data_IF_408488674258
#
_entry.id   IF_408488674258
#
_cell.length_a   1.000
_cell.length_b   1.000
_cell.length_c   1.000
_cell.angle_alpha   90.00
_cell.angle_beta   90.00
_cell.angle_gamma   90.00
#
_symmetry.space_group_name_H-M   'P 1'
#
loop_
_entity.id
_entity.type
_entity.pdbx_description
1 polymer ?
#
# COMPACT_ATOMS: atom_id res chain seq x y z
N UNK A 1 19.71 -34.81 21.36
CA UNK A 1 18.43 -34.55 20.77
C UNK A 1 19.07 -33.57 19.73
N UNK A 2 19.81 -33.75 18.80
CA UNK A 2 20.54 -33.23 17.91
C UNK A 2 19.62 -32.15 16.68
N UNK A 3 19.80 -30.96 17.43
CA UNK A 3 18.72 -30.10 16.03
C UNK A 3 19.78 -30.06 15.13
N UNK A 4 19.03 -30.73 14.31
CA UNK A 4 20.00 -30.55 12.57
C UNK A 4 19.68 -28.59 12.48
N UNK A 5 20.36 -28.34 12.05
CA UNK A 5 20.75 -26.79 11.49
C UNK A 5 20.75 -26.88 10.06
N UNK A 6 19.33 -27.37 10.11
CA UNK A 6 18.64 -26.70 8.89
C UNK A 6 19.22 -25.46 7.73
N UNK A 7 20.03 -25.69 6.97
CA UNK A 7 20.97 -24.77 6.66
C UNK A 7 20.23 -23.92 5.88
N UNK A 8 19.34 -22.60 6.54
CA UNK A 8 18.41 -21.60 6.36
C UNK A 8 19.72 -20.72 5.92
N UNK A 9 18.93 -19.62 4.56
CA UNK A 9 20.55 -18.74 4.44
C UNK A 9 20.45 -17.63 5.92
N UNK A 10 21.45 -17.12 5.85
CA UNK A 10 21.80 -16.06 6.76
C UNK A 10 20.80 -14.77 6.86
N UNK A 11 20.32 -14.67 5.85
CA UNK A 11 19.23 -13.39 5.40
C UNK A 11 17.75 -13.90 6.20
N UNK A 12 17.63 -15.30 5.80
CA UNK A 12 16.01 -16.02 6.75
C UNK A 12 16.01 -15.38 8.59
N UNK A 13 17.52 -15.82 8.83
CA UNK A 13 17.30 -15.59 10.01
C UNK A 13 17.58 -14.28 10.38
N UNK A 14 18.33 -13.76 10.16
CA UNK A 14 17.92 -12.03 10.28
C UNK A 14 16.22 -11.24 10.50
N UNK A 15 15.39 -11.76 8.85
CA UNK A 15 14.40 -11.76 9.20
C UNK A 15 12.84 -12.08 10.10
N UNK A 16 13.91 -13.30 10.84
CA UNK A 16 12.97 -13.98 11.90
C UNK A 16 13.42 -13.09 13.23
N UNK A 17 14.87 -12.93 13.26
CA UNK A 17 14.94 -12.25 14.36
C UNK A 17 14.45 -10.69 14.47
N UNK A 18 14.26 -10.09 13.39
CA UNK A 18 13.14 -8.84 13.39
C UNK A 18 11.77 -9.43 13.78
N UNK A 19 11.35 -10.21 13.38
CA UNK A 19 9.91 -10.68 13.62
C UNK A 19 9.69 -10.75 15.19
N UNK A 20 10.62 -11.28 15.59
CA UNK A 20 10.78 -11.53 17.11
C UNK A 20 10.93 -11.02 18.21
N UNK A 21 11.70 -9.75 18.08
CA UNK A 21 12.06 -8.40 18.71
C UNK A 21 10.75 -7.34 18.00
N UNK A 22 9.79 -7.71 17.16
CA UNK A 22 8.39 -7.19 16.95
C UNK A 22 7.54 -7.89 17.93
N UNK A 23 7.60 -8.85 18.32
CA UNK A 23 7.05 -9.80 19.21
C UNK A 23 5.95 -10.77 18.76
N UNK A 24 6.42 -10.88 17.14
CA UNK A 24 5.52 -12.01 16.32
C UNK A 24 5.66 -12.82 16.65
N UNK A 25 5.34 -13.71 17.20
CA UNK A 25 5.78 -15.20 17.22
C UNK A 25 4.91 -16.43 16.92
N UNK A 26 3.67 -16.38 16.11
CA UNK A 26 3.06 -16.69 15.26
C UNK A 26 2.78 -16.24 13.77
N UNK A 27 3.61 -17.15 13.03
CA UNK A 27 3.18 -16.80 11.15
C UNK A 27 3.69 -17.95 10.22
N UNK A 28 2.81 -18.06 9.41
CA UNK A 28 3.14 -19.13 8.43
C UNK A 28 5.03 -18.81 7.59
N UNK A 29 5.62 -19.95 7.63
CA UNK A 29 6.77 -19.83 7.14
C UNK A 29 7.18 -19.06 5.82
N UNK A 30 5.89 -19.03 5.31
CA UNK A 30 6.49 -18.11 3.82
C UNK A 30 6.35 -16.78 4.04
N UNK A 31 6.07 -16.37 5.18
CA UNK A 31 5.88 -14.96 5.18
C UNK A 31 7.28 -14.52 5.35
N UNK A 32 8.24 -15.61 5.69
CA UNK A 32 9.57 -14.71 5.87
C UNK A 32 10.23 -15.13 4.11
N UNK A 33 10.04 -15.63 3.55
CA UNK A 33 10.41 -16.29 1.94
C UNK A 33 9.69 -14.75 1.24
N UNK A 34 8.28 -14.32 1.49
CA UNK A 34 7.43 -13.05 1.17
C UNK A 34 8.27 -11.26 1.13
N UNK A 35 8.91 -11.62 2.68
CA UNK A 35 9.90 -10.67 3.15
C UNK A 35 11.18 -10.68 3.07
N UNK A 36 11.89 -11.67 2.47
CA UNK A 36 13.29 -11.74 1.69
C UNK A 36 13.05 -11.31 0.50
N UNK A 37 12.06 -11.95 -0.38
CA UNK A 37 11.93 -11.35 -2.19
C UNK A 37 11.63 -9.55 -1.93
N UNK A 38 10.48 -9.30 -1.11
CA UNK A 38 10.25 -8.10 -1.13
C UNK A 38 11.43 -7.28 -0.09
N UNK A 39 12.35 -7.47 0.23
CA UNK A 39 13.73 -6.94 0.70
C UNK A 39 14.53 -6.46 -0.91
N UNK A 40 14.68 -7.78 -1.37
CA UNK A 40 15.85 -7.65 -2.10
C UNK A 40 15.06 -6.95 -3.90
N UNK A 41 13.59 -7.35 -3.86
CA UNK A 41 13.18 -6.07 -4.72
C UNK A 41 13.49 -4.64 -4.18
N UNK A 42 12.72 -4.45 -3.30
CA UNK A 42 12.95 -2.96 -2.90
C UNK A 42 14.23 -2.18 -3.22
N UNK A 43 15.87 -3.36 -2.16
CA UNK A 43 16.69 -2.57 -2.31
C UNK A 43 17.44 -2.11 -4.05
N UNK A 44 16.87 -3.30 -4.82
CA UNK A 44 16.99 -3.61 -6.34
C UNK A 44 16.90 -2.22 -6.78
N UNK A 45 15.50 -1.73 -7.22
CA UNK A 45 14.69 -0.58 -7.29
C UNK A 45 15.22 0.61 -7.43
N UNK A 46 15.83 0.50 -5.81
CA UNK A 46 16.06 2.03 -5.27
C UNK A 46 17.19 2.18 -5.58
N UNK A 47 18.64 1.00 -5.56
CA UNK A 47 19.93 0.86 -6.42
C UNK A 47 19.78 1.35 -7.67
N UNK A 48 18.54 0.66 -8.76
CA UNK A 48 18.34 1.15 -9.92
C UNK A 48 17.81 2.71 -9.85
N UNK A 49 17.26 3.41 -9.50
CA UNK A 49 17.04 4.57 -9.33
C UNK A 49 18.40 5.35 -8.95
N UNK A 50 18.92 5.04 -8.13
CA UNK A 50 20.05 5.61 -7.75
C UNK A 50 21.41 5.82 -8.74
N UNK A 51 20.99 4.49 -9.58
CA UNK A 51 22.41 4.30 -10.94
C UNK A 51 21.45 5.22 -11.77
N UNK A 52 20.36 5.20 -11.83
CA UNK A 52 20.10 6.82 -12.84
C UNK A 52 20.54 8.76 -12.14
N UNK A 53 20.32 8.59 -11.03
CA UNK A 53 20.21 9.98 -10.74
C UNK A 53 21.86 10.09 -10.17
N UNK A 54 22.80 9.43 -10.35
CA UNK A 54 24.39 9.12 -10.37
C UNK A 54 24.51 9.53 -11.91
N UNK A 55 23.89 9.06 -13.00
CA UNK A 55 24.19 8.87 -14.30
C UNK A 55 23.83 10.33 -14.79
N UNK A 56 22.77 11.10 -14.59
CA UNK A 56 22.27 12.03 -14.98
C UNK A 56 22.78 13.34 -14.57
N UNK A 57 24.08 13.38 -12.88
CA UNK A 57 25.11 14.10 -12.26
C UNK A 57 26.32 13.42 -13.25
N UNK A 58 26.20 13.10 -14.10
CA UNK A 58 28.01 12.56 -14.69
C UNK A 58 28.74 12.00 -13.49
N UNK A 59 28.46 11.04 -12.71
CA UNK A 59 29.27 10.89 -11.51
C UNK A 59 29.48 9.38 -11.71
N UNK A 60 30.64 8.81 -11.65
CA UNK A 60 31.02 7.46 -12.01
C UNK A 60 30.55 6.26 -10.99
N UNK A 61 30.17 7.22 -9.75
CA UNK A 61 30.19 6.05 -8.66
C UNK A 61 28.70 6.93 -7.41
N UNK A 62 27.93 5.67 -7.35
CA UNK A 62 26.57 6.15 -6.66
C UNK A 62 27.33 6.77 -5.49
N UNK A 63 26.50 8.32 -5.20
CA UNK A 63 26.79 8.66 -4.12
C UNK A 63 25.71 7.80 -2.64
N UNK A 64 26.12 8.80 -1.52
CA UNK A 64 24.74 8.23 -0.66
C UNK A 64 23.29 9.66 -0.61
N UNK A 65 23.67 10.57 -1.08
CA UNK A 65 22.57 11.28 -1.69
C UNK A 65 21.90 10.98 -2.77
N UNK A 66 22.57 9.86 -3.36
CA UNK A 66 21.59 9.76 -4.73
C UNK A 66 20.81 8.44 -4.50
N UNK A 67 21.16 7.91 -3.47
CA UNK A 67 20.42 6.84 -2.78
C UNK A 67 19.17 7.17 -1.65
N UNK A 68 19.73 8.25 -1.09
CA UNK A 68 18.53 9.35 -0.44
C UNK A 68 17.64 9.70 -1.35
N UNK A 69 17.93 10.34 -2.02
CA UNK A 69 17.17 10.81 -3.42
C UNK A 69 15.94 9.71 -3.90
N UNK A 70 16.42 9.06 -3.83
CA UNK A 70 16.20 7.43 -4.63
C UNK A 70 14.47 6.90 -3.86
N UNK A 71 15.42 6.75 -2.44
CA UNK A 71 14.37 6.68 -1.36
C UNK A 71 13.32 7.13 -1.63
N UNK A 72 13.25 8.88 -1.48
CA UNK A 72 12.72 9.64 -0.82
C UNK A 72 11.52 9.46 -2.24
N UNK A 73 11.67 9.50 -3.75
CA UNK A 73 10.99 9.14 -5.10
C UNK A 73 10.17 7.95 -4.63
N UNK A 74 10.72 7.16 -3.87
CA UNK A 74 10.16 5.71 -3.92
C UNK A 74 9.02 5.87 -2.88
N UNK A 75 9.40 6.31 -1.39
CA UNK A 75 7.99 6.98 -0.63
C UNK A 75 6.91 7.81 -1.11
N UNK A 76 7.74 8.44 -1.67
CA UNK A 76 5.78 9.76 -2.49
C UNK A 76 5.20 8.67 -3.35
N UNK A 77 5.96 7.36 -4.20
CA UNK A 77 5.12 6.68 -4.82
C UNK A 77 4.35 5.77 -4.39
N UNK A 78 4.78 5.01 -3.33
CA UNK A 78 4.52 3.90 -2.97
C UNK A 78 3.47 4.60 -1.26
N UNK A 79 4.24 5.13 -0.45
CA UNK A 79 3.45 5.39 0.66
C UNK A 79 2.50 6.43 0.63
N UNK A 80 1.23 6.36 1.03
CA UNK A 80 0.27 7.13 0.94
C UNK A 80 0.47 7.26 2.60
N UNK A 81 1.29 8.55 2.99
CA UNK A 81 1.29 9.12 4.37
C UNK A 81 0.10 9.46 4.32
N UNK A 82 -0.58 9.57 5.58
CA UNK A 82 -1.99 9.83 6.13
C UNK A 82 -2.06 11.49 5.71
N UNK A 83 -2.94 12.29 4.98
CA UNK A 83 -2.65 13.03 4.80
C UNK A 83 -2.61 14.53 6.51
N UNK A 84 -2.25 15.90 6.00
CA UNK A 84 -1.77 16.72 6.87
C UNK A 84 -3.29 16.31 7.72
N UNK A 85 -3.67 16.76 8.83
CA UNK A 85 -4.38 17.15 9.49
C UNK A 85 -5.26 18.52 9.40
N UNK A 86 -4.56 19.44 9.21
CA UNK A 86 -5.24 20.58 8.28
C UNK A 86 -6.06 20.94 7.31
N UNK A 87 -5.35 19.66 6.13
CA UNK A 87 -5.59 19.54 4.63
C UNK A 87 -7.39 19.16 5.22
N UNK A 88 -6.90 17.72 6.05
CA UNK A 88 -8.37 17.43 6.50
C UNK A 88 -9.64 18.15 7.26
N UNK A 89 -8.93 18.65 7.71
CA UNK A 89 -9.59 19.84 8.19
C UNK A 89 -10.30 21.28 7.35
N UNK A 90 -9.82 21.34 6.27
CA UNK A 90 -9.93 22.54 5.50
C UNK A 90 -11.21 21.90 5.15
N UNK A 91 -11.01 20.08 4.08
CA UNK A 91 -11.96 19.89 3.70
C UNK A 91 -13.32 19.44 4.22
N UNK A 92 -13.30 19.34 5.84
CA UNK A 92 -14.35 18.88 6.42
C UNK A 92 -15.40 20.36 6.67
N UNK A 93 -14.06 21.35 7.43
CA UNK A 93 -14.87 22.90 6.54
C UNK A 93 -15.64 23.12 5.51
N UNK A 94 -15.12 23.21 4.60
CA UNK A 94 -15.76 22.80 3.17
C UNK A 94 -17.27 22.40 2.85
N UNK A 95 -17.18 20.78 3.08
CA UNK A 95 -17.78 20.14 3.30
C UNK A 95 -19.15 20.43 4.39
N UNK A 96 -19.04 20.51 6.07
CA UNK A 96 -19.79 21.18 6.99
C UNK A 96 -20.09 22.30 6.54
N UNK A 97 -19.71 23.04 5.87
CA UNK A 97 -20.51 24.37 5.82
C UNK A 97 -22.07 24.24 5.03
N UNK A 98 -22.30 22.94 4.66
CA UNK A 98 -23.62 22.66 3.47
C UNK A 98 -24.25 22.16 4.87
N UNK A 99 -25.32 22.97 5.02
CA UNK A 99 -26.51 22.42 5.77
C UNK A 99 -27.28 21.21 5.48
N UNK A 100 -27.70 20.18 6.53
CA UNK A 100 -28.38 18.93 6.02
C UNK A 100 -29.60 19.63 5.61
N UNK A 101 -30.08 18.21 4.66
CA UNK A 101 -31.15 18.38 3.87
C UNK A 101 -32.19 18.00 4.68
N UNK A 102 -33.58 18.65 4.66
CA UNK A 102 -34.35 19.06 5.27
C UNK A 102 -35.23 16.90 5.64
N UNK A 103 -35.15 16.93 6.94
CA UNK A 103 -35.64 16.01 7.24
C UNK A 103 -37.38 15.32 6.58
N UNK A 104 -37.63 14.27 5.89
CA UNK A 104 -38.46 13.72 5.43
C UNK A 104 -39.07 12.65 6.31
N UNK A 105 -40.33 13.00 6.88
CA UNK A 105 -40.94 12.50 8.09
C UNK A 105 -41.62 10.95 7.44
N UNK A 106 -41.07 10.58 6.78
CA UNK A 106 -41.60 8.78 5.90
C UNK A 106 -40.86 8.26 6.68
N UNK A 107 -41.42 7.34 7.17
CA UNK A 107 -41.37 6.06 7.85
C UNK A 107 -40.59 4.88 7.05
N UNK A 108 -39.47 5.07 7.12
CA UNK A 108 -38.53 3.77 5.97
C UNK A 108 -36.83 4.76 5.82
N UNK A 109 -35.89 3.64 5.01
CA UNK A 109 -35.55 4.11 4.30
C UNK A 109 -35.24 4.50 3.27
N UNK A 110 -34.90 5.78 2.91
CA UNK A 110 -35.10 6.99 1.94
C UNK A 110 -34.04 7.12 1.19
N UNK A 111 -34.41 5.86 0.30
CA UNK A 111 -33.54 5.61 -1.46
C UNK A 111 -33.10 6.69 -2.48
N UNK A 112 -32.23 6.62 -2.64
CA UNK A 112 -32.13 7.71 -3.67
C UNK A 112 -32.40 7.20 -5.10
N UNK A 113 -33.23 8.07 -6.01
CA UNK A 113 -34.26 8.33 -6.59
C UNK A 113 -33.38 7.14 -7.94
N UNK A 114 -34.43 6.38 -8.25
CA UNK A 114 -34.21 5.07 -9.44
C UNK A 114 -32.79 5.33 -10.42
N UNK A 115 -33.11 6.69 -10.63
CA UNK A 115 -31.61 6.69 -11.51
C UNK A 115 -30.55 6.70 -11.05
N UNK A 116 -30.73 6.88 -9.63
CA UNK A 116 -28.78 6.77 -8.60
C UNK A 116 -29.26 5.30 -8.22
N UNK A 117 -30.47 4.39 -8.28
CA UNK A 117 -30.48 3.56 -7.34
C UNK A 117 -29.83 2.50 -8.43
N UNK A 118 -29.14 0.75 -8.32
CA UNK A 118 -28.72 -0.07 -8.88
C UNK A 118 -29.53 -1.16 -8.69
N UNK A 119 -30.99 -0.55 -8.50
CA UNK A 119 -32.40 -1.73 -8.15
C UNK A 119 -32.95 -2.54 -9.91
N UNK A 120 -31.91 -1.68 -10.94
CA UNK A 120 -32.80 -2.34 -11.87
C UNK A 120 -31.97 -3.71 -12.52
N UNK A 121 -32.17 -4.87 -13.17
CA UNK A 121 -31.98 -5.93 -13.80
C UNK A 121 -30.89 -5.04 -14.84
N UNK A 122 -29.75 -4.76 -14.95
CA UNK A 122 -28.62 -4.65 -15.69
C UNK A 122 -28.03 -5.60 -16.43
N UNK A 123 -28.16 -7.06 -16.08
CA UNK A 123 -27.71 -8.25 -16.61
C UNK A 123 -28.86 -8.97 -18.13
N UNK A 124 -28.41 -8.82 -18.82
CA UNK A 124 -29.29 -9.14 -20.00
C UNK A 124 -28.68 -10.25 -20.41
N UNK A 125 -28.97 -12.00 -20.28
CA UNK A 125 -28.08 -13.30 -20.84
C UNK A 125 -28.84 -13.12 -22.37
N UNK A 126 -27.70 -13.15 -23.33
CA UNK A 126 -27.93 -13.67 -24.99
C UNK A 126 -28.57 -14.99 -24.59
N UNK A 127 -29.86 -15.17 -25.00
CA UNK A 127 -30.36 -15.96 -25.57
C UNK A 127 -29.77 -16.59 -26.61
N UNK A 128 -29.39 -17.97 -26.02
CA UNK A 128 -28.63 -19.11 -27.07
C UNK A 128 -29.45 -19.42 -28.24
N UNK A 129 -29.58 -19.34 -29.34
CA UNK A 129 -30.21 -19.68 -30.63
C UNK A 129 -30.25 -21.14 -30.38
N UNK A 130 -30.78 -21.94 -30.82
CA UNK A 130 -31.01 -23.59 -31.27
C UNK A 130 -31.19 -23.20 -32.63
#
# INVERSE_FOLDING_TARGET
MAQEKESSPRDFGVITSILKEMGINEYEPKVVNQLLEFTYRYVTTVLEDARIYSQYADKKTITVDDVKMAIQSQSEKMLTLPPPQDFLMEIARTRNNQPLPPIRSIVGPCLPPDRYSLISCNYHSKKRKF
#
